data_IF_751458424469
#
_entry.id   IF_751458424469
#
_cell.length_a   1.000
_cell.length_b   1.000
_cell.length_c   1.000
_cell.angle_alpha   90.00
_cell.angle_beta   90.00
_cell.angle_gamma   90.00
#
_symmetry.space_group_name_H-M   'P 1'
#
loop_
_entity.id
_entity.type
_entity.pdbx_description
1 polymer ?
#
# COMPACT_ATOMS: atom_id res chain seq x y z
N UNK A 1 16.74 -13.39 -32.18
CA UNK A 1 15.37 -13.57 -31.56
C UNK A 1 15.03 -13.88 -30.42
N UNK A 2 14.78 -12.70 -29.51
CA UNK A 2 14.15 -12.92 -27.77
C UNK A 2 13.64 -11.27 -27.82
N UNK A 3 12.28 -11.33 -27.84
CA UNK A 3 11.46 -9.97 -27.96
C UNK A 3 10.16 -10.95 -26.23
N UNK A 4 10.63 -11.61 -25.54
CA UNK A 4 9.43 -11.89 -24.96
C UNK A 4 9.51 -11.90 -23.26
N UNK A 5 10.23 -11.06 -22.76
CA UNK A 5 10.76 -11.12 -21.50
C UNK A 5 10.51 -10.29 -20.75
N UNK A 6 9.74 -8.87 -21.56
CA UNK A 6 9.18 -7.55 -20.89
C UNK A 6 7.76 -7.67 -20.72
N UNK A 7 7.11 -8.21 -20.87
CA UNK A 7 5.32 -8.82 -20.57
C UNK A 7 5.20 -9.59 -19.28
N UNK A 8 6.01 -10.10 -18.66
CA UNK A 8 5.62 -10.44 -17.09
C UNK A 8 6.26 -9.89 -16.28
N UNK A 9 7.14 -9.23 -16.22
CA UNK A 9 7.40 -7.82 -15.47
C UNK A 9 6.33 -7.03 -15.18
N UNK A 10 5.89 -6.63 -16.18
CA UNK A 10 5.25 -5.50 -16.06
C UNK A 10 4.02 -6.21 -15.46
N UNK A 11 3.34 -7.34 -15.91
CA UNK A 11 2.04 -8.12 -15.10
C UNK A 11 2.25 -8.08 -13.90
N UNK A 12 3.74 -9.08 -12.90
CA UNK A 12 4.21 -9.14 -12.11
C UNK A 12 4.14 -7.93 -11.26
N UNK A 13 4.36 -6.71 -11.78
CA UNK A 13 4.65 -5.03 -11.25
C UNK A 13 3.08 -4.81 -10.78
N UNK A 14 2.15 -4.91 -12.21
CA UNK A 14 0.98 -4.50 -11.21
C UNK A 14 0.32 -5.67 -10.86
N UNK A 15 0.28 -6.93 -10.76
CA UNK A 15 -0.36 -7.74 -9.39
C UNK A 15 0.42 -7.29 -7.82
N UNK A 16 1.18 -7.14 -7.76
CA UNK A 16 2.13 -6.10 -6.62
C UNK A 16 1.33 -4.83 -6.54
N UNK A 17 1.08 -4.22 -7.14
CA UNK A 17 0.59 -2.89 -7.13
C UNK A 17 -1.07 -3.26 -6.24
N UNK A 18 -1.30 -4.45 -6.78
CA UNK A 18 -2.95 -4.51 -6.43
C UNK A 18 -2.71 -5.06 -5.19
N UNK A 19 -2.00 -5.97 -4.87
CA UNK A 19 -1.74 -6.89 -3.72
C UNK A 19 -1.87 -5.85 -2.52
N UNK A 20 -0.79 -4.84 -2.63
CA UNK A 20 -0.63 -3.66 -1.65
C UNK A 20 -1.99 -2.96 -0.87
N UNK A 21 -2.53 -2.47 -2.34
CA UNK A 21 -4.04 -1.62 -2.34
C UNK A 21 -5.20 -2.36 -2.05
N UNK A 22 -4.97 -4.47 -1.69
CA UNK A 22 -5.95 -4.53 -1.19
C UNK A 22 -5.43 -5.35 0.46
N UNK A 23 -4.48 -4.79 0.72
CA UNK A 23 -3.87 -4.86 2.53
C UNK A 23 -4.26 -3.67 3.02
N UNK A 24 -3.84 -2.54 2.32
CA UNK A 24 -4.39 -1.04 2.81
C UNK A 24 -5.61 -0.98 3.12
N UNK A 25 -6.49 -1.25 2.16
CA UNK A 25 -8.18 -1.15 2.08
C UNK A 25 -8.92 -2.32 2.71
N UNK A 26 -8.35 -3.33 3.08
CA UNK A 26 -8.23 -4.81 3.94
C UNK A 26 -9.78 -4.73 5.28
N UNK A 27 -9.31 -3.66 5.60
CA UNK A 27 -10.23 -3.01 6.64
C UNK A 27 -11.49 -2.56 6.31
N UNK A 28 -12.27 -2.56 4.96
CA UNK A 28 -12.97 -2.25 4.53
C UNK A 28 -14.19 -2.74 4.33
N UNK A 29 -14.98 -3.10 5.24
CA UNK A 29 -16.03 -4.66 4.84
C UNK A 29 -16.71 -4.05 3.88
N UNK A 30 -17.36 -2.96 3.65
CA UNK A 30 -18.45 -2.96 2.16
C UNK A 30 -17.27 -2.98 1.22
N UNK A 31 -17.82 -3.96 0.36
CA UNK A 31 -16.90 -4.42 -1.08
C UNK A 31 -17.41 -3.63 -2.04
N UNK A 32 -18.15 -3.00 -2.50
CA UNK A 32 -18.02 -1.55 -3.45
C UNK A 32 -17.46 -0.74 -3.04
N UNK A 33 -17.62 0.24 -1.58
CA UNK A 33 -16.40 0.72 -1.00
C UNK A 33 -15.15 0.69 -1.59
N UNK A 34 -14.46 -0.61 -0.90
CA UNK A 34 -13.48 -1.24 -1.46
C UNK A 34 -12.65 -1.39 -2.55
N UNK A 35 -13.74 -1.74 -3.45
CA UNK A 35 -13.37 -1.79 -5.07
C UNK A 35 -13.26 -0.32 -6.06
N UNK A 36 -14.17 0.45 -5.16
CA UNK A 36 -14.11 1.90 -5.69
C UNK A 36 -13.00 2.28 -5.06
N UNK A 37 -12.20 2.38 -3.93
CA UNK A 37 -11.03 2.75 -3.27
C UNK A 37 -9.49 2.23 -3.83
N UNK A 38 -9.72 0.90 -4.26
CA UNK A 38 -8.81 0.17 -5.00
C UNK A 38 -8.10 1.14 -6.20
N UNK A 39 -9.92 1.19 -7.49
CA UNK A 39 -9.43 1.22 -8.69
C UNK A 39 -9.26 2.60 -8.53
N UNK A 40 -9.51 3.75 -7.83
CA UNK A 40 -9.33 5.18 -7.85
C UNK A 40 -7.15 5.14 -7.13
N UNK A 41 -7.22 3.77 -6.49
CA UNK A 41 -5.87 4.48 -6.51
C UNK A 41 -4.65 3.83 -7.39
N UNK A 42 -5.29 2.47 -8.04
CA UNK A 42 -4.95 1.85 -9.00
C UNK A 42 -4.72 2.57 -10.16
N UNK A 43 -5.20 3.30 -10.78
CA UNK A 43 -5.23 3.74 -12.06
C UNK A 43 -4.58 5.25 -11.91
N UNK A 44 -4.19 5.80 -10.36
CA UNK A 44 -3.69 7.05 -10.79
C UNK A 44 -2.47 7.29 -9.88
N UNK A 45 -1.60 7.44 -10.75
CA UNK A 45 -0.47 7.61 -10.16
C UNK A 45 -0.10 8.48 -8.76
N UNK A 46 -0.54 9.80 -9.06
CA UNK A 46 -0.20 10.79 -7.77
C UNK A 46 -1.58 10.50 -6.76
N UNK A 47 -2.79 9.86 -6.86
CA UNK A 47 -3.35 8.99 -5.63
C UNK A 47 -2.28 8.14 -4.94
N UNK A 48 -1.58 7.19 -5.69
CA UNK A 48 -0.75 6.58 -5.03
C UNK A 48 0.69 7.24 -4.52
N UNK A 49 1.19 8.04 -5.15
CA UNK A 49 2.02 8.82 -4.67
C UNK A 49 1.73 9.59 -3.36
N UNK A 50 0.61 10.19 -2.49
CA UNK A 50 0.17 10.67 -1.74
C UNK A 50 -0.30 10.03 -0.89
N UNK A 51 -0.77 8.79 -1.15
CA UNK A 51 -1.30 7.38 -0.17
C UNK A 51 0.13 7.09 0.26
N UNK A 52 1.54 6.83 -0.25
CA UNK A 52 2.92 6.57 0.11
C UNK A 52 3.10 7.59 1.07
N UNK A 53 3.09 8.93 1.10
CA UNK A 53 3.93 9.92 1.34
C UNK A 53 3.19 9.91 2.93
N UNK A 54 1.66 9.77 2.90
CA UNK A 54 0.65 9.76 3.90
C UNK A 54 1.61 8.41 5.03
N UNK A 55 1.11 7.15 4.33
CA UNK A 55 1.88 6.18 4.88
C UNK A 55 3.64 5.99 5.99
N UNK A 56 4.37 6.72 4.76
CA UNK A 56 5.77 7.04 5.51
C UNK A 56 5.80 8.33 6.32
N UNK A 57 4.55 9.18 6.33
CA UNK A 57 4.32 10.28 7.80
C UNK A 57 4.47 9.55 9.04
N UNK A 58 2.68 8.93 9.11
CA UNK A 58 2.93 7.80 9.62
C UNK A 58 3.78 6.96 10.27
N UNK A 59 4.53 6.30 9.89
CA UNK A 59 5.46 5.51 10.22
C UNK A 59 6.73 6.61 11.39
N UNK A 60 7.04 7.80 11.19
CA UNK A 60 7.64 8.55 11.40
C UNK A 60 7.11 9.39 12.62
N UNK A 61 5.43 9.53 12.38
CA UNK A 61 5.32 9.79 13.67
C UNK A 61 4.95 9.01 14.88
N UNK A 62 4.67 7.55 14.54
CA UNK A 62 5.44 6.72 15.69
C UNK A 62 6.77 6.25 16.15
N UNK A 63 7.71 6.63 15.04
CA UNK A 63 9.25 6.96 15.62
C UNK A 63 9.17 8.16 16.71
N UNK A 64 8.96 9.12 16.27
CA UNK A 64 8.84 10.64 17.13
C UNK A 64 7.80 10.04 17.90
N UNK A 65 7.29 9.49 18.47
CA UNK A 65 6.01 9.61 19.55
C UNK A 65 6.89 8.76 20.72
N UNK A 66 6.69 9.31 21.71
CA UNK A 66 7.42 9.15 22.86
C UNK A 66 7.18 8.12 24.17
N UNK A 67 5.24 7.97 23.28
CA UNK A 67 4.08 6.55 24.04
C UNK A 67 5.40 5.37 23.86
N UNK A 68 5.68 4.79 25.12
CA UNK A 68 6.34 3.66 25.40
C UNK A 68 4.91 2.31 25.20
N UNK A 69 4.80 2.26 24.48
CA UNK A 69 3.49 0.90 23.84
C UNK A 69 3.70 -0.22 23.05
N UNK A 70 3.56 -1.24 23.19
CA UNK A 70 3.77 -2.51 22.22
C UNK A 70 3.40 -2.35 21.08
N UNK A 71 1.83 -1.60 21.23
CA UNK A 71 1.46 -0.90 19.97
C UNK A 71 2.06 -0.22 18.58
N UNK A 72 3.45 0.54 19.22
CA UNK A 72 4.03 1.21 18.08
C UNK A 72 4.76 0.32 17.48
N UNK A 73 5.17 -0.79 17.87
CA UNK A 73 6.23 -1.97 16.85
C UNK A 73 5.23 -2.91 16.32
N UNK A 74 3.94 -2.91 16.89
CA UNK A 74 3.00 -3.89 16.09
C UNK A 74 2.22 -2.49 14.79
N UNK A 75 2.17 -1.44 15.04
CA UNK A 75 1.47 -0.52 13.41
C UNK A 75 2.63 -0.39 12.60
N UNK A 76 3.73 -0.58 13.13
CA UNK A 76 5.43 -0.34 12.20
C UNK A 76 5.34 -1.62 11.20
N UNK A 77 4.98 -2.52 12.06
CA UNK A 77 5.27 -4.10 11.29
C UNK A 77 4.22 -3.75 10.92
N UNK A 78 3.31 -3.60 10.55
CA UNK A 78 1.88 -3.43 9.47
C UNK A 78 2.03 -2.82 8.41
N UNK A 79 3.05 -1.73 8.68
CA UNK A 79 2.91 -0.58 8.02
C UNK A 79 4.18 -0.97 6.57
N UNK A 80 4.54 -1.72 7.39
CA UNK A 80 6.40 -1.80 6.75
C UNK A 80 5.56 -3.10 5.47
N UNK A 81 5.09 -4.20 6.01
CA UNK A 81 4.29 -4.90 4.94
C UNK A 81 3.29 -4.47 4.15
N UNK A 82 2.99 -3.19 4.09
CA UNK A 82 2.34 -1.89 3.24
C UNK A 82 3.41 -1.15 2.14
N UNK A 83 4.23 -0.82 2.73
CA UNK A 83 5.28 0.39 2.45
C UNK A 83 6.13 -0.50 1.34
#
# INVERSE_FOLDING_TARGET
MSTDNNNNDKQEQEQLKLDVLNKIFGWIEDKETKAVMINKYYNNKEHRAALKAFLDDMVKALDESTAETNSKEEIKRQLSYIT
#
